data_IF_832413519008
#
_entry.id   IF_832413519008
#
_cell.length_a   1.000
_cell.length_b   1.000
_cell.length_c   1.000
_cell.angle_alpha   90.00
_cell.angle_beta   90.00
_cell.angle_gamma   90.00
#
_symmetry.space_group_name_H-M   'P 1'
#
loop_
_entity.id
_entity.type
_entity.pdbx_description
1 polymer ?
#
# COMPACT_ATOMS: atom_id res chain seq x y z
N UNK A 1 6.71 9.34 -13.56
CA UNK A 1 7.43 8.11 -12.25
C UNK A 1 5.83 7.83 -11.88
N UNK A 2 6.19 6.61 -10.75
CA UNK A 2 5.28 5.98 -10.64
C UNK A 2 4.59 7.07 -8.93
N UNK A 3 3.65 7.20 -8.16
CA UNK A 3 3.22 8.12 -7.63
C UNK A 3 3.45 7.68 -5.97
N UNK A 4 3.76 6.26 -6.23
CA UNK A 4 4.22 5.69 -4.96
C UNK A 4 5.44 5.29 -4.88
N UNK A 5 6.06 4.93 -3.55
CA UNK A 5 7.33 4.48 -3.23
C UNK A 5 6.85 2.99 -2.74
N UNK A 6 7.86 2.38 -2.21
CA UNK A 6 7.71 0.75 -1.91
C UNK A 6 9.01 -0.01 -1.08
N UNK A 7 8.76 0.27 0.04
CA UNK A 7 10.03 -0.59 1.04
C UNK A 7 9.99 -1.72 1.30
N UNK A 8 10.45 -3.05 1.12
CA UNK A 8 10.56 -3.96 1.58
C UNK A 8 11.25 -4.26 2.66
N UNK A 9 10.43 -4.68 3.66
CA UNK A 9 10.45 -4.73 4.68
C UNK A 9 10.88 -6.14 5.40
N UNK A 10 10.32 -7.26 5.05
CA UNK A 10 10.57 -8.59 4.69
C UNK A 10 10.47 -9.24 3.25
N UNK A 11 10.79 -10.59 3.41
CA UNK A 11 10.22 -11.37 2.57
C UNK A 11 8.66 -11.31 2.37
N UNK A 12 7.88 -11.46 3.51
CA UNK A 12 6.40 -10.96 3.40
C UNK A 12 6.04 -10.18 3.76
N UNK A 13 6.58 -8.59 3.92
CA UNK A 13 5.72 -7.69 4.10
C UNK A 13 6.90 -6.09 3.55
N UNK A 14 5.68 -5.35 2.48
CA UNK A 14 5.81 -4.44 1.61
C UNK A 14 5.10 -3.25 2.72
N UNK A 15 5.95 -2.45 2.88
CA UNK A 15 5.47 -0.96 2.88
C UNK A 15 5.06 -0.19 1.62
N UNK A 16 4.15 0.01 1.40
CA UNK A 16 3.78 1.16 0.11
C UNK A 16 3.56 2.69 0.68
N UNK A 17 4.07 3.54 0.19
CA UNK A 17 4.28 5.07 0.89
C UNK A 17 3.61 5.82 -0.35
N UNK A 18 2.66 6.97 -0.63
CA UNK A 18 2.16 7.75 -1.23
C UNK A 18 2.39 9.23 -0.30
N UNK A 19 3.06 10.02 -1.61
CA UNK A 19 3.11 11.21 -0.56
C UNK A 19 1.99 12.33 -0.93
N UNK A 20 1.20 12.62 -0.07
CA UNK A 20 -0.29 12.94 -0.10
C UNK A 20 0.12 14.34 -1.34
N UNK A 21 1.02 15.01 -0.85
CA UNK A 21 1.36 16.52 -2.07
C UNK A 21 1.07 16.22 -3.38
N UNK A 22 1.98 14.71 -3.61
CA UNK A 22 1.80 14.47 -5.27
C UNK A 22 0.98 13.91 -6.05
N UNK A 23 -0.76 13.96 -4.81
CA UNK A 23 -1.35 13.24 -4.99
C UNK A 23 -2.82 14.98 -5.41
N UNK A 24 -3.51 14.74 -6.61
CA UNK A 24 -4.33 16.37 -6.55
C UNK A 24 -5.89 16.01 -4.99
N UNK A 25 -6.43 16.41 -4.94
CA UNK A 25 -7.44 16.66 -3.88
C UNK A 25 -8.60 15.58 -4.38
N UNK A 26 -8.79 15.50 -5.58
CA UNK A 26 -9.64 14.87 -6.67
C UNK A 26 -9.29 13.30 -5.89
N UNK A 27 -8.08 13.12 -6.55
CA UNK A 27 -6.86 11.51 -6.07
C UNK A 27 -7.08 11.42 -4.61
N UNK A 28 -6.83 12.33 -3.55
CA UNK A 28 -7.03 12.36 -2.57
C UNK A 28 -8.65 11.73 -2.08
N UNK A 29 -9.33 12.52 -2.31
CA UNK A 29 -10.85 11.72 -1.93
C UNK A 29 -11.14 10.62 -2.63
N UNK A 30 -10.85 10.42 -3.80
CA UNK A 30 -10.98 8.73 -4.25
C UNK A 30 -10.06 8.02 -3.90
N UNK A 31 -9.00 7.90 -3.55
CA UNK A 31 -8.13 6.92 -2.68
C UNK A 31 -8.35 6.88 -1.43
N UNK A 32 -9.30 7.92 -0.69
CA UNK A 32 -9.17 8.01 1.29
C UNK A 32 -10.48 8.14 1.34
N UNK A 33 -11.26 8.81 0.65
CA UNK A 33 -12.58 9.30 0.96
C UNK A 33 -12.90 10.97 1.54
N UNK A 34 -11.44 11.06 1.74
CA UNK A 34 -11.28 12.51 2.23
C UNK A 34 -10.13 13.08 1.97
N UNK A 35 -10.52 14.40 1.31
CA UNK A 35 -9.46 15.71 0.53
C UNK A 35 -8.63 16.47 2.23
N UNK A 36 -9.41 16.30 3.65
CA UNK A 36 -8.57 16.91 4.54
C UNK A 36 -8.29 16.02 5.44
N UNK A 37 -7.35 15.46 4.63
CA UNK A 37 -6.42 13.88 5.62
C UNK A 37 -5.47 15.03 7.10
N UNK A 38 -5.94 15.09 7.63
CA UNK A 38 -5.01 15.80 9.04
C UNK A 38 -4.35 14.30 9.96
N UNK A 39 -3.12 14.64 10.12
CA UNK A 39 -2.81 13.64 11.26
C UNK A 39 -3.61 12.95 12.28
N UNK A 40 -4.22 14.03 13.14
CA UNK A 40 -5.00 13.64 13.90
C UNK A 40 -6.76 12.89 14.15
N UNK A 41 -6.60 12.52 12.81
CA UNK A 41 -7.97 12.33 12.60
C UNK A 41 -7.62 10.65 12.15
N UNK A 42 -6.59 10.07 12.57
CA UNK A 42 -6.32 8.68 11.57
C UNK A 42 -6.22 7.44 12.41
N UNK A 43 -6.21 7.34 13.47
CA UNK A 43 -5.73 6.07 14.55
C UNK A 43 -6.47 4.69 13.78
N UNK A 44 -7.53 4.69 12.86
CA UNK A 44 -8.09 3.96 12.28
C UNK A 44 -8.34 3.36 11.40
N UNK A 45 -7.78 4.30 10.09
CA UNK A 45 -8.07 3.90 8.68
C UNK A 45 -7.64 2.78 8.35
N UNK A 46 -8.25 1.88 7.47
CA UNK A 46 -7.54 0.68 6.74
C UNK A 46 -7.74 0.48 5.26
N UNK A 47 -6.87 0.15 4.78
CA UNK A 47 -6.66 -0.07 2.92
C UNK A 47 -7.55 -1.29 2.92
N UNK A 48 -8.84 -1.03 2.26
CA UNK A 48 -9.44 -2.04 1.35
C UNK A 48 -9.08 -3.17 0.29
N UNK A 49 -8.33 -3.75 0.47
CA UNK A 49 -8.05 -4.43 -0.90
C UNK A 49 -9.44 -5.86 -1.35
N UNK A 50 -10.17 -5.47 -2.37
CA UNK A 50 -11.33 -6.51 -2.77
C UNK A 50 -10.90 -7.38 -2.98
N UNK A 51 -10.00 -7.62 -3.98
CA UNK A 51 -9.72 -8.88 -4.34
C UNK A 51 -8.27 -9.63 -3.98
N UNK A 52 -7.94 -10.94 -4.66
CA UNK A 52 -6.63 -11.56 -4.50
C UNK A 52 -5.94 -10.71 -5.73
N UNK A 53 -4.62 -10.21 -5.07
CA UNK A 53 -3.58 -9.67 -6.45
C UNK A 53 -2.74 -10.52 -6.46
N UNK A 54 -2.52 -11.37 -8.07
CA UNK A 54 -1.06 -12.41 -7.96
C UNK A 54 -0.03 -11.24 -8.86
N UNK A 55 1.19 -10.85 -7.70
CA UNK A 55 2.13 -10.44 -8.50
C UNK A 55 2.69 -10.98 -9.52
N UNK A 56 2.93 -10.44 -10.71
CA UNK A 56 4.22 -10.96 -11.65
C UNK A 56 5.17 -11.21 -11.42
N UNK A 57 6.07 -12.50 -11.35
CA UNK A 57 7.47 -12.36 -11.28
C UNK A 57 8.58 -11.35 -11.76
N UNK A 58 8.10 -10.84 -13.03
CA UNK A 58 9.02 -10.00 -13.54
C UNK A 58 9.23 -8.66 -12.39
N UNK A 59 7.69 -8.29 -12.07
CA UNK A 59 7.43 -6.87 -10.49
C UNK A 59 8.29 -7.70 -9.45
N UNK A 60 8.21 -8.63 -9.02
CA UNK A 60 8.59 -8.90 -8.03
C UNK A 60 10.10 -9.02 -7.92
N UNK A 61 11.10 -9.53 -9.04
CA UNK A 61 12.01 -9.82 -9.37
C UNK A 61 12.64 -7.97 -9.19
N UNK A 62 11.79 -7.29 -9.61
CA UNK A 62 12.27 -5.55 -9.76
C UNK A 62 12.26 -5.14 -8.33
N UNK A 63 11.14 -5.60 -7.42
CA UNK A 63 11.11 -5.29 -5.56
C UNK A 63 11.79 -5.63 -5.03
N UNK A 64 12.76 -6.65 -5.54
CA UNK A 64 13.84 -7.81 -4.64
C UNK A 64 13.06 -8.76 -4.03
N UNK A 65 11.65 -8.98 -3.74
CA UNK A 65 10.92 -9.81 -3.15
C UNK A 65 10.79 -11.35 -3.49
N UNK A 66 10.59 -12.05 -2.34
CA UNK A 66 10.85 -13.58 -2.66
C UNK A 66 9.62 -14.29 -3.68
N UNK A 67 9.38 -14.91 -4.68
CA UNK A 67 9.08 -15.39 -5.68
C UNK A 67 7.82 -16.39 -5.25
N UNK A 68 8.40 -16.76 -3.84
CA UNK A 68 7.31 -17.47 -3.25
C UNK A 68 6.49 -16.96 -2.14
N UNK A 69 6.20 -15.64 -2.28
CA UNK A 69 5.20 -15.05 -1.34
C UNK A 69 4.86 -14.23 -2.65
N UNK A 70 4.16 -14.24 -3.76
CA UNK A 70 3.39 -13.73 -4.96
C UNK A 70 2.14 -13.42 -4.59
N UNK A 71 1.38 -13.67 -3.31
CA UNK A 71 -0.22 -13.14 -3.25
C UNK A 71 -0.68 -11.99 -2.28
N UNK A 72 -1.09 -11.05 -2.75
CA UNK A 72 -1.88 -10.54 -2.08
C UNK A 72 -3.04 -10.37 -1.47
N UNK A 73 -3.66 -11.00 -0.33
CA UNK A 73 -4.44 -11.47 -0.25
C UNK A 73 -6.11 -10.27 0.27
N UNK A 74 -7.20 -10.72 -0.32
CA UNK A 74 -8.38 -9.67 -0.22
C UNK A 74 -8.45 -9.28 1.00
N UNK A 75 -8.69 -8.65 2.05
CA UNK A 75 -8.78 -8.49 3.00
C UNK A 75 -8.31 -6.34 3.52
N UNK A 76 -8.09 -6.33 4.64
CA UNK A 76 -7.40 -5.03 5.32
C UNK A 76 -6.56 -5.44 5.65
N UNK A 77 -5.72 -4.08 5.47
CA UNK A 77 -4.15 -3.57 5.81
C UNK A 77 -4.06 -2.02 6.40
N UNK A 78 -3.26 -2.37 7.26
CA UNK A 78 -3.05 -1.43 8.22
C UNK A 78 -2.96 -0.46 7.37
N UNK A 79 -3.31 0.71 7.28
CA UNK A 79 -2.78 2.32 6.44
C UNK A 79 -2.33 3.12 7.81
N UNK A 80 -1.93 4.02 7.36
CA UNK A 80 -0.87 4.96 8.22
C UNK A 80 -0.52 6.14 7.96
N UNK A 81 -0.70 7.21 8.78
CA UNK A 81 -0.38 8.86 7.93
C UNK A 81 0.50 9.08 8.74
N UNK A 82 1.63 9.83 8.18
CA UNK A 82 3.08 10.24 8.81
C UNK A 82 3.55 11.22 8.02
N UNK A 83 3.77 12.41 8.28
CA UNK A 83 5.26 13.20 7.69
C UNK A 83 4.10 13.57 6.25
N UNK A 84 3.41 13.89 5.82
CA UNK A 84 2.42 13.97 4.84
C UNK A 84 2.53 12.97 4.30
N UNK A 85 2.49 12.00 4.25
CA UNK A 85 2.31 10.22 3.25
C UNK A 85 1.62 9.64 3.77
N UNK A 86 1.00 8.69 2.79
CA UNK A 86 0.32 7.59 3.46
C UNK A 86 0.93 6.42 3.37
N UNK A 87 1.12 5.01 4.58
CA UNK A 87 1.62 3.81 4.48
C UNK A 87 0.83 2.82 4.57
N UNK A 88 1.05 2.06 3.84
CA UNK A 88 0.15 0.81 3.74
C UNK A 88 0.91 -0.23 4.13
N UNK A 89 0.83 -1.52 5.21
CA UNK A 89 1.81 -2.10 5.21
C UNK A 89 1.08 -3.70 4.61
N UNK A 90 1.53 -4.04 3.64
CA UNK A 90 1.03 -4.87 2.64
C UNK A 90 1.72 -5.95 3.43
N UNK A 91 0.90 -7.50 3.49
CA UNK A 91 1.47 -8.87 3.98
C UNK A 91 1.07 -9.88 2.51
N UNK A 92 2.37 -10.52 2.00
CA UNK A 92 2.10 -11.34 1.01
C UNK A 92 1.76 -12.75 2.17
N UNK A 93 1.64 -12.94 0.53
CA UNK A 93 0.98 -15.05 0.99
C UNK A 93 1.44 -15.51 0.15
N UNK A 94 2.12 -16.91 0.10
CA UNK A 94 1.85 -18.04 -1.07
C UNK A 94 0.48 -18.07 -1.67
N UNK A 95 0.50 -18.08 -3.28
CA UNK A 95 -0.51 -18.66 -3.63
C UNK A 95 -0.33 -20.27 -3.61
N UNK A 96 -1.72 -20.88 -3.45
CA UNK A 96 -1.80 -22.19 -3.13
C UNK A 96 -2.08 -22.92 -3.99
#
# INVERSE_FOLDING_TARGET
MPKFNYTKITSTYILLEVDLNKLSEEEQTFLFGSDNISETSIENTEFVQEEDYIFETNLMLYMELDPAYNLLKKGTYPLRFRDEKVQVLLSLSRSA
#
